data_IF_301601059251
#
_entry.id   IF_301601059251
#
_cell.length_a   1.000
_cell.length_b   1.000
_cell.length_c   1.000
_cell.angle_alpha   90.00
_cell.angle_beta   90.00
_cell.angle_gamma   90.00
#
_symmetry.space_group_name_H-M   'P 1'
#
loop_
_entity.id
_entity.type
_entity.pdbx_description
1 polymer ?
2 non-polymer ?
3 non-polymer ?
4 non-polymer ?
5 water ?
#
# COMPACT_ATOMS: atom_id res chain seq x y z
N UNK A 4 -8.57 29.44 6.61
CA UNK A 4 -8.92 28.17 5.88
C UNK A 4 -8.73 26.97 6.80
N UNK A 5 -9.79 26.18 7.08
CA UNK A 5 -9.66 25.05 8.00
C UNK A 5 -8.75 24.00 7.36
N UNK A 6 -7.97 23.29 8.16
CA UNK A 6 -7.17 22.15 7.63
C UNK A 6 -8.09 20.94 7.52
N UNK A 7 -7.90 20.10 6.48
CA UNK A 7 -8.81 18.99 6.32
C UNK A 7 -8.60 17.88 7.35
N UNK A 8 -9.69 17.16 7.62
CA UNK A 8 -9.69 15.94 8.48
C UNK A 8 -9.62 14.70 7.61
N UNK A 9 -10.02 14.83 6.33
CA UNK A 9 -10.10 13.75 5.33
C UNK A 9 -9.64 14.27 3.98
N UNK A 10 -9.00 13.40 3.20
CA UNK A 10 -8.73 13.68 1.78
C UNK A 10 -9.17 12.48 0.97
N UNK A 11 -9.33 12.72 -0.29
CA UNK A 11 -9.56 11.57 -1.22
C UNK A 11 -8.32 11.40 -2.09
N UNK A 12 -8.02 10.13 -2.30
CA UNK A 12 -6.79 9.72 -3.02
C UNK A 12 -7.21 8.79 -4.15
N UNK A 13 -6.79 9.10 -5.36
CA UNK A 13 -6.90 8.23 -6.54
C UNK A 13 -5.62 7.46 -6.71
N UNK A 14 -5.78 6.15 -6.87
CA UNK A 14 -4.68 5.23 -7.23
C UNK A 14 -5.01 4.64 -8.59
N UNK A 15 -4.09 4.76 -9.55
CA UNK A 15 -4.21 4.05 -10.82
C UNK A 15 -3.03 3.14 -11.03
N UNK A 16 -3.30 1.99 -11.63
CA UNK A 16 -2.23 1.09 -12.12
C UNK A 16 -2.56 0.68 -13.53
N UNK A 17 -1.60 0.84 -14.41
CA UNK A 17 -1.79 0.43 -15.81
C UNK A 17 -0.50 -0.10 -16.41
N UNK A 18 -0.52 -1.33 -16.85
CA UNK A 18 0.58 -1.88 -17.66
C UNK A 18 0.22 -1.52 -19.10
N UNK A 19 0.98 -0.62 -19.68
CA UNK A 19 0.69 0.01 -20.99
C UNK A 19 1.13 -0.89 -22.14
N UNK A 20 1.80 -2.00 -21.90
CA UNK A 20 2.20 -2.90 -23.00
C UNK A 20 3.08 -2.23 -24.01
N UNK A 21 3.89 -1.27 -23.57
CA UNK A 21 4.94 -0.60 -24.38
C UNK A 21 4.33 0.20 -25.53
N UNK A 22 3.03 0.50 -25.47
CA UNK A 22 2.31 1.23 -26.55
C UNK A 22 1.91 2.57 -26.01
N UNK A 23 1.90 3.62 -26.84
CA UNK A 23 1.35 4.89 -26.41
C UNK A 23 -0.14 4.78 -26.09
N UNK A 24 -0.62 5.62 -25.17
CA UNK A 24 -2.01 5.59 -24.79
C UNK A 24 -2.87 6.17 -25.91
N UNK A 25 -4.18 5.93 -25.85
CA UNK A 25 -5.09 6.58 -26.79
C UNK A 25 -5.27 8.04 -26.38
N UNK A 26 -5.98 8.80 -27.21
CA UNK A 26 -6.04 10.26 -27.02
C UNK A 26 -6.87 10.62 -25.78
N UNK A 27 -7.82 9.78 -25.40
CA UNK A 27 -8.66 10.04 -24.22
C UNK A 27 -8.51 8.91 -23.20
N UNK A 28 -8.14 9.30 -21.99
CA UNK A 28 -7.97 8.30 -20.89
C UNK A 28 -8.74 8.78 -19.67
N UNK A 29 -9.64 9.75 -19.83
CA UNK A 29 -10.36 10.33 -18.70
C UNK A 29 -11.20 9.31 -17.90
N UNK A 30 -11.70 8.25 -18.55
CA UNK A 30 -12.51 7.21 -17.86
C UNK A 30 -11.71 6.61 -16.70
N UNK A 31 -10.39 6.52 -16.86
CA UNK A 31 -9.52 6.00 -15.78
C UNK A 31 -9.63 6.86 -14.53
N UNK A 32 -9.41 8.16 -14.66
CA UNK A 32 -9.37 9.08 -13.53
C UNK A 32 -10.76 9.33 -12.97
N UNK A 33 -11.79 9.04 -13.76
CA UNK A 33 -13.20 9.16 -13.31
C UNK A 33 -13.72 7.85 -12.69
N UNK A 34 -12.91 6.80 -12.58
CA UNK A 34 -13.36 5.52 -12.00
C UNK A 34 -14.63 5.05 -12.71
N UNK A 35 -14.58 5.00 -14.05
CA UNK A 35 -15.71 4.52 -14.90
C UNK A 35 -15.33 3.24 -15.65
N UNK A 36 -16.24 2.27 -15.65
CA UNK A 36 -16.03 1.04 -16.40
C UNK A 36 -16.69 -0.07 -15.66
N UNK A 37 -15.92 -1.10 -15.34
CA UNK A 37 -16.43 -2.29 -14.60
C UNK A 37 -16.02 -2.20 -13.12
N UNK A 38 -16.76 -2.87 -12.26
CA UNK A 38 -16.42 -3.02 -10.86
C UNK A 38 -17.19 -2.07 -10.01
N UNK A 39 -16.56 -1.63 -8.92
CA UNK A 39 -17.12 -0.58 -8.03
C UNK A 39 -16.68 0.74 -8.66
N UNK A 40 -17.66 1.47 -9.23
CA UNK A 40 -17.38 2.69 -9.98
C UNK A 40 -17.86 3.90 -9.20
N UNK A 41 -17.37 5.03 -9.62
CA UNK A 41 -17.67 6.31 -8.93
C UNK A 41 -18.93 6.93 -9.53
N UNK A 42 -19.75 7.52 -8.66
CA UNK A 42 -21.02 8.12 -9.10
C UNK A 42 -20.77 9.28 -10.06
N UNK A 43 -21.62 9.36 -11.09
CA UNK A 43 -21.54 10.44 -12.10
C UNK A 43 -21.61 11.83 -11.49
N UNK A 44 -22.33 11.97 -10.39
CA UNK A 44 -22.50 13.27 -9.71
C UNK A 44 -21.19 13.80 -9.15
N UNK A 45 -20.14 12.96 -9.06
CA UNK A 45 -18.82 13.36 -8.56
C UNK A 45 -17.85 13.71 -9.67
N UNK A 46 -18.24 13.62 -10.93
CA UNK A 46 -17.22 13.67 -11.98
C UNK A 46 -16.43 14.98 -12.02
N UNK A 47 -17.01 16.10 -11.58
CA UNK A 47 -16.25 17.35 -11.69
C UNK A 47 -15.45 17.60 -10.42
N UNK A 48 -15.62 16.78 -9.39
CA UNK A 48 -15.00 16.96 -8.06
C UNK A 48 -13.59 16.37 -8.14
N UNK A 49 -12.52 17.16 -7.99
CA UNK A 49 -11.18 16.60 -8.05
C UNK A 49 -10.88 15.80 -6.80
N UNK A 50 -10.14 14.71 -6.95
CA UNK A 50 -9.49 14.08 -5.81
C UNK A 50 -8.38 15.01 -5.33
N UNK A 51 -8.02 14.89 -4.08
CA UNK A 51 -6.95 15.69 -3.50
C UNK A 51 -5.58 15.33 -4.06
N UNK A 52 -5.35 14.03 -4.22
CA UNK A 52 -4.06 13.47 -4.67
C UNK A 52 -4.37 12.40 -5.69
N UNK A 53 -3.65 12.40 -6.80
CA UNK A 53 -3.69 11.34 -7.81
C UNK A 53 -2.32 10.67 -7.86
N UNK A 54 -2.29 9.36 -7.72
CA UNK A 54 -1.04 8.56 -7.80
C UNK A 54 -1.20 7.60 -8.91
N UNK A 55 -0.35 7.72 -9.91
CA UNK A 55 -0.48 7.00 -11.21
C UNK A 55 0.73 6.09 -11.37
N UNK A 56 0.52 4.77 -11.29
CA UNK A 56 1.60 3.77 -11.53
C UNK A 56 1.42 3.17 -12.90
N UNK A 57 2.50 3.16 -13.67
CA UNK A 57 2.53 2.46 -14.95
C UNK A 57 3.64 1.42 -14.93
N UNK A 58 3.42 0.45 -15.78
CA UNK A 58 4.41 -0.61 -16.10
C UNK A 58 4.45 -0.73 -17.61
N UNK A 59 5.61 -1.14 -18.11
CA UNK A 59 5.80 -1.22 -19.59
C UNK A 59 5.43 0.12 -20.22
N UNK A 60 5.84 1.20 -19.55
CA UNK A 60 5.51 2.55 -20.01
C UNK A 60 6.53 3.00 -21.04
N UNK A 61 6.09 3.29 -22.30
CA UNK A 61 7.07 3.65 -23.35
C UNK A 61 7.39 5.14 -23.39
N UNK A 62 6.69 5.93 -22.64
CA UNK A 62 6.74 7.39 -22.76
C UNK A 62 7.87 7.95 -21.94
N UNK A 63 8.36 9.14 -22.32
CA UNK A 63 9.27 9.89 -21.43
C UNK A 63 8.43 10.43 -20.25
N UNK A 64 9.11 10.82 -19.18
CA UNK A 64 8.43 11.48 -18.06
C UNK A 64 7.67 12.69 -18.58
N UNK A 65 8.31 13.49 -19.45
CA UNK A 65 7.66 14.71 -19.94
C UNK A 65 6.39 14.36 -20.69
N UNK A 66 6.49 13.40 -21.59
CA UNK A 66 5.33 13.02 -22.41
C UNK A 66 4.17 12.58 -21.51
N UNK A 67 4.43 11.76 -20.50
CA UNK A 67 3.32 11.25 -19.68
C UNK A 67 2.79 12.33 -18.74
N UNK A 68 3.64 13.16 -18.17
CA UNK A 68 3.16 14.29 -17.38
C UNK A 68 2.22 15.18 -18.17
N UNK A 69 2.59 15.47 -19.42
CA UNK A 69 1.76 16.27 -20.36
C UNK A 69 0.35 15.67 -20.41
N UNK A 70 0.27 14.37 -20.72
CA UNK A 70 -0.99 13.65 -20.88
C UNK A 70 -1.77 13.66 -19.58
N UNK A 71 -1.10 13.37 -18.46
CA UNK A 71 -1.83 13.31 -17.19
C UNK A 71 -2.41 14.67 -16.81
N UNK A 72 -1.59 15.69 -16.84
CA UNK A 72 -2.08 17.01 -16.38
C UNK A 72 -3.19 17.54 -17.27
N UNK A 73 -3.07 17.37 -18.59
CA UNK A 73 -4.13 17.76 -19.57
C UNK A 73 -5.43 17.02 -19.23
N UNK A 74 -5.33 15.72 -18.96
CA UNK A 74 -6.49 14.82 -18.70
C UNK A 74 -7.22 15.21 -17.40
N UNK A 75 -6.44 15.63 -16.37
CA UNK A 75 -7.08 16.09 -15.12
C UNK A 75 -7.65 17.50 -15.34
N UNK A 76 -6.98 18.34 -16.11
CA UNK A 76 -7.52 19.70 -16.36
C UNK A 76 -8.86 19.60 -17.10
N UNK A 77 -8.95 18.72 -18.09
CA UNK A 77 -10.19 18.51 -18.87
C UNK A 77 -11.31 18.08 -17.91
N UNK A 78 -11.03 17.13 -17.01
CA UNK A 78 -12.04 16.58 -16.08
C UNK A 78 -12.49 17.65 -15.07
N UNK A 79 -11.55 18.37 -14.50
CA UNK A 79 -11.80 19.09 -13.22
C UNK A 79 -11.68 20.62 -13.39
N UNK A 80 -11.09 21.08 -14.48
CA UNK A 80 -10.67 22.51 -14.65
C UNK A 80 -9.64 22.94 -13.62
N UNK A 81 -8.91 22.00 -13.00
CA UNK A 81 -7.81 22.30 -12.07
C UNK A 81 -6.49 21.92 -12.72
N UNK A 82 -5.49 22.79 -12.55
CA UNK A 82 -4.12 22.50 -12.99
C UNK A 82 -3.37 21.93 -11.79
N UNK A 83 -3.13 20.62 -11.86
CA UNK A 83 -2.52 19.90 -10.74
C UNK A 83 -1.02 20.21 -10.66
N UNK A 84 -0.49 20.18 -9.47
CA UNK A 84 0.95 20.35 -9.23
C UNK A 84 1.63 18.98 -9.18
N UNK A 85 2.82 18.87 -9.70
CA UNK A 85 3.58 17.63 -9.66
C UNK A 85 4.30 17.53 -8.34
N UNK A 86 3.95 16.54 -7.51
CA UNK A 86 4.61 16.31 -6.21
C UNK A 86 5.89 15.53 -6.47
N UNK A 87 5.82 14.49 -7.29
CA UNK A 87 6.96 13.63 -7.53
C UNK A 87 6.72 12.79 -8.77
N UNK A 88 7.83 12.40 -9.39
CA UNK A 88 7.83 11.41 -10.49
C UNK A 88 9.09 10.60 -10.39
N UNK A 89 9.00 9.30 -10.52
CA UNK A 89 10.19 8.43 -10.43
C UNK A 89 10.00 7.27 -11.38
N UNK A 90 11.02 6.95 -12.13
CA UNK A 90 10.98 5.89 -13.12
C UNK A 90 12.17 4.95 -12.94
N UNK A 91 11.90 3.64 -12.90
CA UNK A 91 12.93 2.58 -12.96
C UNK A 91 12.62 1.80 -14.22
N UNK A 92 13.51 1.83 -15.21
CA UNK A 92 13.29 1.16 -16.50
C UNK A 92 11.97 1.66 -17.08
N UNK A 93 10.97 0.80 -17.21
CA UNK A 93 9.64 1.19 -17.74
C UNK A 93 8.55 1.12 -16.67
N UNK A 94 8.97 1.19 -15.41
CA UNK A 94 8.06 1.25 -14.24
C UNK A 94 8.08 2.67 -13.69
N UNK A 95 6.93 3.31 -13.56
CA UNK A 95 6.87 4.73 -13.22
C UNK A 95 5.78 5.03 -12.21
N UNK A 96 6.04 5.98 -11.38
CA UNK A 96 5.03 6.55 -10.46
C UNK A 96 5.01 8.07 -10.61
N UNK A 97 3.82 8.62 -10.70
CA UNK A 97 3.59 10.06 -10.72
C UNK A 97 2.65 10.40 -9.58
N UNK A 98 2.97 11.41 -8.80
CA UNK A 98 2.05 11.94 -7.78
C UNK A 98 1.69 13.36 -8.14
N UNK A 99 0.42 13.63 -8.27
CA UNK A 99 -0.13 14.96 -8.55
C UNK A 99 -1.03 15.39 -7.42
N UNK A 100 -1.07 16.67 -7.12
CA UNK A 100 -1.92 17.17 -6.02
C UNK A 100 -2.56 18.48 -6.40
N UNK A 101 -3.73 18.74 -5.81
CA UNK A 101 -4.40 20.07 -5.92
C UNK A 101 -3.42 21.18 -5.54
N UNK A 102 -3.44 22.32 -6.25
CA UNK A 102 -2.56 23.41 -5.87
C UNK A 102 -2.69 23.90 -4.43
N UNK A 103 -3.87 23.81 -3.86
CA UNK A 103 -4.10 24.24 -2.45
C UNK A 103 -3.33 23.37 -1.46
N UNK A 104 -2.84 22.20 -1.89
CA UNK A 104 -2.12 21.26 -1.02
C UNK A 104 -0.62 21.46 -1.07
N UNK A 105 -0.14 22.36 -1.91
CA UNK A 105 1.31 22.51 -2.03
C UNK A 105 2.00 22.77 -0.69
N UNK A 106 1.41 23.64 0.13
CA UNK A 106 2.00 24.05 1.43
C UNK A 106 1.48 23.16 2.58
N UNK A 107 0.89 22.03 2.23
CA UNK A 107 0.51 20.94 3.20
C UNK A 107 1.44 19.73 2.98
N UNK A 108 2.14 19.65 1.87
CA UNK A 108 2.92 18.47 1.48
C UNK A 108 4.40 18.77 1.66
N UNK A 109 5.09 17.90 2.35
CA UNK A 109 6.53 18.08 2.61
C UNK A 109 7.24 16.75 2.71
N UNK A 110 8.54 16.75 2.90
CA UNK A 110 9.32 15.52 3.12
C UNK A 110 9.09 14.53 1.98
N UNK A 111 9.16 14.99 0.76
CA UNK A 111 8.91 14.13 -0.41
C UNK A 111 10.13 13.27 -0.62
N UNK A 112 9.92 11.95 -0.65
CA UNK A 112 10.97 10.92 -0.89
C UNK A 112 10.58 10.11 -2.13
N UNK A 113 11.59 9.64 -2.86
CA UNK A 113 11.42 8.68 -3.97
C UNK A 113 12.46 7.63 -3.81
N UNK A 114 12.15 6.43 -4.25
CA UNK A 114 13.16 5.34 -4.28
C UNK A 114 12.71 4.27 -5.25
N UNK A 115 13.58 3.35 -5.53
CA UNK A 115 13.26 2.16 -6.35
C UNK A 115 14.02 0.95 -5.80
N UNK A 116 13.49 -0.18 -6.13
CA UNK A 116 14.14 -1.49 -5.87
C UNK A 116 14.10 -2.28 -7.15
N UNK A 117 15.24 -2.81 -7.56
CA UNK A 117 15.37 -3.77 -8.66
C UNK A 117 15.27 -5.18 -8.14
N UNK A 118 14.37 -6.02 -8.64
CA UNK A 118 14.29 -7.41 -8.14
C UNK A 118 15.12 -8.36 -9.01
N UNK A 119 15.50 -9.51 -8.42
CA UNK A 119 16.14 -10.63 -9.15
C UNK A 119 17.65 -10.51 -9.18
N UNK A 120 18.31 -11.59 -9.65
CA UNK A 120 19.79 -11.74 -9.69
C UNK A 120 20.19 -12.31 -11.06
N UNK A 121 21.02 -11.56 -11.83
CA UNK A 121 21.68 -11.96 -13.10
C UNK A 121 20.64 -12.13 -14.22
N UNK A 122 20.22 -13.39 -14.52
CA UNK A 122 19.07 -13.72 -15.42
C UNK A 122 17.89 -12.80 -15.12
N UNK A 123 17.53 -12.71 -13.83
CA UNK A 123 16.23 -12.22 -13.31
C UNK A 123 16.34 -10.75 -12.86
N UNK A 124 17.53 -10.15 -12.88
CA UNK A 124 17.73 -8.68 -12.75
C UNK A 124 17.78 -8.07 -14.16
N UNK A 125 16.96 -7.06 -14.42
CA UNK A 125 16.96 -6.36 -15.71
C UNK A 125 15.66 -5.67 -16.02
N UNK A 126 14.50 -6.10 -15.50
CA UNK A 126 13.30 -5.26 -15.80
C UNK A 126 12.14 -5.18 -14.79
N UNK A 127 12.15 -6.02 -13.75
CA UNK A 127 11.10 -6.05 -12.70
C UNK A 127 11.59 -5.25 -11.48
N UNK A 128 10.64 -4.77 -10.66
CA UNK A 128 10.97 -4.13 -9.41
C UNK A 128 9.88 -3.17 -9.05
N UNK A 129 10.24 -2.13 -8.35
CA UNK A 129 9.23 -1.20 -7.80
C UNK A 129 9.79 0.19 -7.76
N UNK A 130 8.90 1.17 -7.85
CA UNK A 130 9.19 2.58 -7.54
C UNK A 130 8.25 3.03 -6.46
N UNK A 131 8.64 3.99 -5.67
CA UNK A 131 7.78 4.50 -4.62
C UNK A 131 7.99 5.94 -4.32
N UNK A 132 6.98 6.52 -3.69
CA UNK A 132 6.97 7.91 -3.23
C UNK A 132 6.43 7.93 -1.81
N UNK A 133 6.97 8.78 -0.96
CA UNK A 133 6.35 9.10 0.32
C UNK A 133 6.39 10.60 0.54
N UNK A 134 5.53 11.06 1.40
CA UNK A 134 5.54 12.47 1.85
C UNK A 134 4.66 12.58 3.08
N UNK A 135 4.73 13.75 3.69
CA UNK A 135 3.82 14.14 4.76
C UNK A 135 2.73 15.00 4.13
N UNK A 136 1.51 14.75 4.53
CA UNK A 136 0.38 15.63 4.28
C UNK A 136 -0.02 16.15 5.65
N UNK A 137 0.30 17.40 5.94
CA UNK A 137 0.16 17.96 7.32
C UNK A 137 0.74 16.93 8.33
N UNK A 138 -0.05 16.44 9.27
CA UNK A 138 0.48 15.54 10.31
C UNK A 138 0.46 14.07 9.93
N UNK A 139 0.14 13.73 8.68
CA UNK A 139 -0.10 12.32 8.23
C UNK A 139 0.97 11.92 7.22
N UNK A 140 1.54 10.76 7.44
CA UNK A 140 2.56 10.19 6.50
C UNK A 140 1.85 9.27 5.52
N UNK A 141 2.19 9.43 4.26
CA UNK A 141 1.61 8.66 3.14
C UNK A 141 2.72 8.00 2.32
N UNK A 142 2.53 6.73 2.03
CA UNK A 142 3.50 5.99 1.20
C UNK A 142 2.78 5.34 0.02
N UNK A 143 3.45 5.25 -1.12
CA UNK A 143 2.87 4.70 -2.36
C UNK A 143 3.93 3.85 -3.02
N UNK A 144 3.59 2.63 -3.40
CA UNK A 144 4.54 1.71 -4.05
C UNK A 144 3.86 1.20 -5.31
N UNK A 145 4.52 1.36 -6.45
CA UNK A 145 4.11 0.74 -7.72
C UNK A 145 5.13 -0.34 -8.06
N UNK A 146 4.71 -1.60 -8.03
CA UNK A 146 5.59 -2.73 -8.34
C UNK A 146 5.13 -3.46 -9.60
N UNK A 147 6.09 -3.91 -10.40
CA UNK A 147 5.91 -4.84 -11.53
C UNK A 147 6.63 -6.12 -11.14
N UNK A 148 5.91 -7.11 -10.73
CA UNK A 148 6.50 -8.35 -10.19
C UNK A 148 6.65 -9.36 -11.33
N UNK A 149 7.39 -10.42 -11.05
CA UNK A 149 7.73 -11.48 -11.98
C UNK A 149 6.48 -12.06 -12.60
N UNK A 150 6.53 -12.28 -13.92
CA UNK A 150 5.39 -12.79 -14.72
C UNK A 150 5.37 -14.33 -14.72
N UNK A 151 4.26 -14.88 -15.15
CA UNK A 151 4.13 -16.32 -15.45
C UNK A 151 3.35 -17.03 -14.40
N UNK A 152 2.40 -17.87 -14.81
CA UNK A 152 1.53 -18.58 -13.85
C UNK A 152 2.29 -19.43 -12.84
N UNK A 153 3.48 -19.90 -13.23
CA UNK A 153 4.30 -20.89 -12.49
C UNK A 153 5.09 -20.21 -11.37
N UNK A 154 5.14 -18.88 -11.35
CA UNK A 154 6.13 -18.13 -10.57
C UNK A 154 5.54 -17.36 -9.39
N UNK A 155 4.52 -17.90 -8.76
CA UNK A 155 3.95 -17.16 -7.61
C UNK A 155 4.98 -17.01 -6.49
N UNK A 156 5.82 -18.02 -6.24
CA UNK A 156 6.80 -17.93 -5.15
C UNK A 156 7.80 -16.80 -5.46
N UNK A 157 8.24 -16.69 -6.71
CA UNK A 157 9.13 -15.58 -7.13
C UNK A 157 8.45 -14.23 -6.85
N UNK A 158 7.15 -14.12 -7.17
CA UNK A 158 6.46 -12.87 -6.89
C UNK A 158 6.51 -12.57 -5.40
N UNK A 159 6.27 -13.59 -4.58
CA UNK A 159 6.28 -13.39 -3.11
C UNK A 159 7.68 -12.92 -2.67
N UNK A 160 8.71 -13.50 -3.25
CA UNK A 160 10.10 -13.10 -2.97
C UNK A 160 10.35 -11.67 -3.42
N UNK A 161 9.82 -11.30 -4.58
CA UNK A 161 9.95 -9.93 -5.08
C UNK A 161 9.31 -8.97 -4.07
N UNK A 162 8.11 -9.29 -3.62
CA UNK A 162 7.43 -8.47 -2.62
C UNK A 162 8.34 -8.26 -1.38
N UNK A 163 8.92 -9.34 -0.87
CA UNK A 163 9.73 -9.22 0.36
C UNK A 163 10.94 -8.31 0.06
N UNK A 164 11.66 -8.56 -1.05
CA UNK A 164 12.80 -7.68 -1.37
C UNK A 164 12.39 -6.21 -1.47
N UNK A 165 11.24 -5.92 -2.07
CA UNK A 165 10.76 -4.51 -2.18
C UNK A 165 10.50 -3.94 -0.78
N UNK A 166 9.78 -4.74 0.01
CA UNK A 166 9.38 -4.43 1.40
C UNK A 166 10.64 -4.06 2.19
N UNK A 167 11.68 -4.88 2.04
CA UNK A 167 12.94 -4.75 2.82
C UNK A 167 13.74 -3.55 2.38
N UNK A 168 13.84 -3.33 1.08
CA UNK A 168 14.92 -2.47 0.55
C UNK A 168 14.42 -1.13 0.07
N UNK A 169 13.10 -0.90 -0.02
CA UNK A 169 12.67 0.40 -0.50
C UNK A 169 12.82 1.39 0.64
N UNK A 170 13.58 2.47 0.44
CA UNK A 170 13.96 3.44 1.49
C UNK A 170 13.09 4.68 1.39
N UNK A 171 11.86 4.55 1.83
CA UNK A 171 10.92 5.69 1.88
C UNK A 171 10.65 6.04 3.32
N UNK A 172 10.11 7.24 3.57
CA UNK A 172 9.67 7.69 4.88
C UNK A 172 10.83 8.04 5.78
N UNK A 173 10.55 8.14 7.07
CA UNK A 173 11.48 8.76 8.04
C UNK A 173 12.65 7.80 8.32
N UNK A 174 13.85 8.14 7.92
CA UNK A 174 15.03 7.26 8.11
C UNK A 174 15.33 7.05 9.61
N UNK A 175 14.81 7.96 10.45
CA UNK A 175 15.01 7.75 11.92
C UNK A 175 14.25 6.52 12.42
N UNK A 176 13.27 6.04 11.63
CA UNK A 176 12.50 4.83 11.97
C UNK A 176 13.29 3.59 11.58
N UNK A 177 14.53 3.50 12.06
CA UNK A 177 15.50 2.52 11.52
C UNK A 177 15.06 1.07 11.67
N UNK A 178 14.36 0.63 12.74
CA UNK A 178 13.98 -0.78 12.83
C UNK A 178 12.83 -1.17 11.88
N UNK A 179 12.19 -0.18 11.26
CA UNK A 179 10.90 -0.35 10.57
C UNK A 179 11.08 -0.30 9.07
N UNK A 180 10.42 -1.21 8.39
CA UNK A 180 10.32 -1.22 6.93
C UNK A 180 9.12 -0.38 6.52
N UNK A 181 8.92 -0.28 5.19
CA UNK A 181 7.80 0.54 4.73
C UNK A 181 6.45 0.09 5.23
N UNK A 182 6.27 -1.16 5.65
CA UNK A 182 4.96 -1.62 6.12
C UNK A 182 4.61 -1.07 7.50
N UNK A 183 5.50 -0.32 8.13
CA UNK A 183 5.24 0.35 9.42
C UNK A 183 5.51 1.84 9.37
N UNK A 184 6.00 2.41 8.28
CA UNK A 184 6.45 3.81 8.33
C UNK A 184 5.38 4.82 8.08
N UNK A 185 4.21 4.42 7.60
CA UNK A 185 3.21 5.37 7.08
C UNK A 185 1.86 5.21 7.75
N UNK A 186 1.18 6.31 8.00
CA UNK A 186 -0.22 6.27 8.46
C UNK A 186 -1.02 5.44 7.45
N UNK A 187 -0.80 5.69 6.17
CA UNK A 187 -1.47 5.00 5.06
C UNK A 187 -0.43 4.60 4.03
N UNK A 188 -0.37 3.33 3.67
CA UNK A 188 0.52 2.81 2.63
C UNK A 188 -0.37 2.18 1.57
N UNK A 189 -0.17 2.60 0.32
CA UNK A 189 -0.87 2.02 -0.84
C UNK A 189 0.15 1.28 -1.68
N UNK A 190 -0.11 0.02 -1.97
CA UNK A 190 0.80 -0.81 -2.80
C UNK A 190 -0.01 -1.35 -3.93
N UNK A 191 0.42 -1.04 -5.15
CA UNK A 191 -0.33 -1.37 -6.36
C UNK A 191 0.63 -1.75 -7.45
N UNK A 192 0.10 -2.17 -8.57
CA UNK A 192 0.94 -2.45 -9.74
C UNK A 192 0.45 -3.63 -10.52
N UNK A 193 1.31 -4.03 -11.49
CA UNK A 193 1.15 -5.32 -12.16
C UNK A 193 1.84 -6.35 -11.28
N UNK A 194 1.07 -6.81 -10.30
CA UNK A 194 1.57 -7.82 -9.36
C UNK A 194 1.69 -9.19 -10.00
N UNK A 195 0.97 -9.42 -11.10
CA UNK A 195 1.24 -10.57 -11.98
C UNK A 195 0.79 -11.89 -11.38
N UNK A 196 0.00 -11.89 -10.34
CA UNK A 196 -0.61 -13.14 -9.84
C UNK A 196 -1.74 -13.54 -10.77
N UNK A 197 -1.88 -14.85 -10.96
CA UNK A 197 -2.74 -15.41 -12.00
C UNK A 197 -3.88 -16.26 -11.42
N UNK A 198 -4.86 -16.52 -12.23
CA UNK A 198 -5.95 -17.47 -11.92
C UNK A 198 -5.39 -18.83 -12.22
N UNK A 199 -5.16 -19.64 -11.18
CA UNK A 199 -4.43 -20.93 -11.27
C UNK A 199 -5.42 -22.08 -11.52
N UNK A 200 -5.86 -22.20 -12.77
CA UNK A 200 -6.74 -23.28 -13.24
C UNK A 200 -6.01 -23.97 -14.37
N UNK A 201 -6.39 -25.21 -14.70
CA UNK A 201 -5.76 -25.88 -15.83
C UNK A 201 -5.95 -25.13 -17.15
N UNK A 202 -4.94 -25.17 -18.02
CA UNK A 202 -4.91 -24.37 -19.28
C UNK A 202 -6.05 -24.81 -20.23
N UNK A 203 -6.50 -26.06 -20.13
CA UNK A 203 -7.61 -26.60 -20.96
C UNK A 203 -8.97 -26.15 -20.40
N UNK A 204 -9.00 -25.42 -19.28
CA UNK A 204 -10.20 -24.68 -18.83
C UNK A 204 -10.26 -23.27 -19.42
N UNK A 205 -9.38 -22.87 -20.34
CA UNK A 205 -9.33 -21.47 -20.85
C UNK A 205 -10.71 -21.03 -21.33
N UNK A 206 -11.39 -21.85 -22.14
CA UNK A 206 -12.65 -21.37 -22.75
C UNK A 206 -13.72 -21.31 -21.68
N UNK A 207 -13.72 -22.23 -20.73
CA UNK A 207 -14.65 -22.20 -19.58
C UNK A 207 -14.45 -20.89 -18.82
N UNK A 208 -13.20 -20.53 -18.54
CA UNK A 208 -12.93 -19.25 -17.81
C UNK A 208 -13.51 -18.07 -18.58
N UNK A 209 -13.27 -18.00 -19.88
CA UNK A 209 -13.83 -16.92 -20.71
C UNK A 209 -15.35 -16.86 -20.64
N UNK A 210 -16.01 -18.01 -20.69
CA UNK A 210 -17.50 -17.99 -20.65
C UNK A 210 -17.94 -17.50 -19.26
N UNK A 211 -17.25 -17.88 -18.19
CA UNK A 211 -17.60 -17.38 -16.83
C UNK A 211 -17.42 -15.85 -16.79
N UNK A 212 -16.36 -15.33 -17.41
CA UNK A 212 -16.13 -13.87 -17.46
C UNK A 212 -17.28 -13.18 -18.22
N UNK A 213 -17.71 -13.75 -19.33
CA UNK A 213 -18.82 -13.16 -20.12
C UNK A 213 -20.11 -13.13 -19.32
N UNK A 214 -20.33 -14.07 -18.43
CA UNK A 214 -21.51 -14.15 -17.53
C UNK A 214 -21.34 -13.32 -16.29
N UNK A 215 -20.17 -12.68 -16.15
CA UNK A 215 -19.84 -11.87 -14.94
C UNK A 215 -19.88 -12.70 -13.68
N UNK A 216 -19.38 -13.94 -13.75
CA UNK A 216 -19.32 -14.91 -12.62
C UNK A 216 -17.91 -14.95 -12.03
N UNK A 217 -17.50 -13.86 -11.37
CA UNK A 217 -16.09 -13.61 -10.98
C UNK A 217 -15.71 -14.32 -9.68
N UNK A 218 -16.62 -14.44 -8.70
CA UNK A 218 -16.33 -15.04 -7.36
C UNK A 218 -15.71 -16.43 -7.54
N UNK A 219 -16.22 -17.22 -8.49
CA UNK A 219 -15.75 -18.60 -8.78
C UNK A 219 -14.27 -18.58 -9.21
N UNK A 220 -13.91 -17.67 -10.12
CA UNK A 220 -12.53 -17.56 -10.66
C UNK A 220 -11.60 -17.03 -9.56
N UNK A 221 -12.10 -16.10 -8.76
CA UNK A 221 -11.36 -15.47 -7.63
C UNK A 221 -10.95 -16.49 -6.59
N UNK A 222 -11.68 -17.61 -6.44
CA UNK A 222 -11.26 -18.66 -5.50
C UNK A 222 -9.93 -19.29 -5.93
N UNK A 223 -9.50 -19.09 -7.19
CA UNK A 223 -8.22 -19.62 -7.69
C UNK A 223 -7.19 -18.50 -7.98
N UNK A 224 -7.53 -17.26 -7.63
CA UNK A 224 -6.57 -16.15 -7.79
C UNK A 224 -5.39 -16.36 -6.84
N UNK A 225 -4.19 -16.39 -7.39
CA UNK A 225 -3.01 -16.66 -6.57
C UNK A 225 -2.78 -15.57 -5.53
N UNK A 226 -3.12 -14.31 -5.81
CA UNK A 226 -2.81 -13.31 -4.79
C UNK A 226 -3.74 -13.53 -3.56
N UNK A 227 -5.01 -13.74 -3.78
CA UNK A 227 -5.93 -14.03 -2.64
C UNK A 227 -5.50 -15.33 -1.92
N UNK A 228 -5.11 -16.34 -2.65
CA UNK A 228 -4.82 -17.64 -1.97
C UNK A 228 -3.51 -17.49 -1.23
N UNK A 229 -2.48 -16.86 -1.82
CA UNK A 229 -1.21 -16.66 -1.13
C UNK A 229 -1.40 -15.77 0.07
N UNK A 230 -2.22 -14.73 -0.04
CA UNK A 230 -2.49 -13.85 1.12
C UNK A 230 -3.23 -14.63 2.22
N UNK A 231 -4.17 -15.48 1.86
CA UNK A 231 -4.94 -16.22 2.88
C UNK A 231 -4.02 -17.21 3.60
N UNK A 232 -2.97 -17.68 2.93
CA UNK A 232 -1.98 -18.59 3.55
C UNK A 232 -0.83 -17.82 4.21
N UNK A 233 -0.89 -16.48 4.25
CA UNK A 233 0.06 -15.61 4.92
C UNK A 233 1.42 -15.72 4.25
N UNK A 234 1.46 -15.87 2.93
CA UNK A 234 2.72 -15.96 2.16
C UNK A 234 3.15 -14.62 1.63
N UNK A 235 2.26 -13.62 1.62
CA UNK A 235 2.54 -12.33 0.98
C UNK A 235 1.54 -11.33 1.49
N UNK A 236 1.88 -10.05 1.47
CA UNK A 236 0.96 -8.96 1.80
C UNK A 236 0.25 -9.16 3.15
N UNK A 237 0.96 -9.69 4.12
CA UNK A 237 0.37 -9.87 5.45
C UNK A 237 -0.08 -8.51 6.00
N UNK A 238 -1.29 -8.44 6.50
CA UNK A 238 -1.89 -7.27 7.18
C UNK A 238 -2.23 -6.17 6.19
N UNK A 239 -2.25 -6.46 4.89
CA UNK A 239 -2.83 -5.52 3.90
C UNK A 239 -4.28 -5.86 3.66
N UNK A 240 -5.01 -4.91 3.07
CA UNK A 240 -6.42 -5.02 2.67
C UNK A 240 -6.53 -4.84 1.15
N UNK A 241 -7.51 -5.52 0.53
CA UNK A 241 -7.90 -5.29 -0.88
C UNK A 241 -9.40 -5.26 -0.88
N UNK A 242 -9.97 -4.32 -1.63
CA UNK A 242 -11.43 -4.27 -1.86
C UNK A 242 -11.85 -5.52 -2.66
N UNK A 243 -13.11 -5.94 -2.50
CA UNK A 243 -13.62 -7.04 -3.30
C UNK A 243 -13.52 -6.69 -4.76
N UNK A 244 -13.11 -7.66 -5.56
CA UNK A 244 -13.02 -7.56 -7.01
C UNK A 244 -14.35 -7.88 -7.66
N UNK A 245 -14.87 -6.97 -8.45
CA UNK A 245 -16.20 -7.12 -9.08
C UNK A 245 -16.10 -6.75 -10.55
N UNK A 246 -14.90 -6.69 -11.09
CA UNK A 246 -14.58 -6.39 -12.51
C UNK A 246 -13.93 -7.63 -13.15
N UNK A 247 -14.01 -7.71 -14.46
CA UNK A 247 -13.40 -8.84 -15.17
C UNK A 247 -11.89 -8.81 -15.07
N UNK A 248 -11.24 -9.98 -15.22
CA UNK A 248 -9.78 -10.02 -15.36
C UNK A 248 -9.27 -8.94 -16.31
N UNK A 249 -8.15 -8.30 -15.96
CA UNK A 249 -7.62 -7.15 -16.70
C UNK A 249 -6.52 -7.57 -17.66
N UNK A 250 -6.24 -8.85 -17.74
CA UNK A 250 -5.15 -9.38 -18.59
C UNK A 250 -5.61 -10.78 -19.02
N UNK A 251 -5.24 -11.29 -20.20
CA UNK A 251 -4.49 -10.67 -21.27
C UNK A 251 -5.43 -10.46 -22.46
N UNK A 252 -5.65 -9.25 -22.86
CA UNK A 252 -6.58 -8.86 -23.96
C UNK A 252 -5.82 -8.80 -25.28
N UNK A 253 -6.51 -9.12 -26.37
CA UNK A 253 -6.12 -8.60 -27.71
C UNK A 253 -6.18 -7.08 -27.69
N UNK A 254 -5.21 -6.40 -28.27
CA UNK A 254 -5.22 -4.93 -28.34
C UNK A 254 -6.32 -4.42 -29.28
N UNK A 255 -6.84 -3.25 -29.01
CA UNK A 255 -7.78 -2.43 -29.82
C UNK A 255 -9.21 -2.98 -29.69
N UNK A 256 -9.45 -3.99 -28.87
CA UNK A 256 -10.81 -4.40 -28.47
C UNK A 256 -10.77 -4.72 -26.98
N UNK A 257 -11.91 -4.94 -26.33
CA UNK A 257 -11.93 -5.72 -25.07
C UNK A 257 -12.79 -6.97 -25.21
N UNK A 258 -13.05 -7.36 -26.45
CA UNK A 258 -14.01 -8.45 -26.72
C UNK A 258 -13.33 -9.82 -26.65
N UNK A 259 -11.98 -9.82 -26.57
CA UNK A 259 -11.20 -11.05 -26.75
C UNK A 259 -10.03 -11.10 -25.76
N UNK A 260 -9.97 -12.21 -25.04
CA UNK A 260 -8.79 -12.58 -24.25
C UNK A 260 -7.83 -13.38 -25.12
N UNK A 261 -6.57 -12.99 -25.15
CA UNK A 261 -5.50 -13.67 -25.93
C UNK A 261 -4.74 -14.52 -24.95
N UNK A 262 -5.14 -15.75 -24.73
CA UNK A 262 -4.52 -16.61 -23.70
C UNK A 262 -3.56 -17.70 -24.22
N UNK A 263 -3.62 -17.99 -25.52
CA UNK A 263 -2.91 -19.14 -26.13
C UNK A 263 -1.40 -18.88 -26.18
N UNK A 264 -0.61 -19.95 -26.01
CA UNK A 264 0.85 -19.84 -26.00
C UNK A 264 1.32 -19.47 -27.42
N UNK A 265 2.31 -18.60 -27.45
CA UNK A 265 2.87 -18.02 -28.70
C UNK A 265 4.38 -17.86 -28.49
N UNK A 266 5.15 -17.80 -29.58
CA UNK A 266 6.60 -17.50 -29.40
C UNK A 266 6.78 -16.23 -28.57
N UNK A 267 5.96 -15.20 -28.81
CA UNK A 267 6.07 -13.89 -28.12
C UNK A 267 5.81 -14.05 -26.60
N UNK A 268 5.13 -15.09 -26.18
CA UNK A 268 4.91 -15.33 -24.73
C UNK A 268 5.90 -16.33 -24.14
N UNK A 269 6.97 -16.70 -24.88
CA UNK A 269 7.83 -17.78 -24.40
C UNK A 269 7.12 -19.09 -24.34
N UNK A 270 6.14 -19.29 -25.22
CA UNK A 270 5.32 -20.51 -25.23
C UNK A 270 4.62 -20.74 -23.88
N UNK A 271 4.14 -19.64 -23.29
CA UNK A 271 3.38 -19.65 -22.02
C UNK A 271 1.91 -19.21 -22.24
N UNK A 272 1.01 -20.01 -21.65
CA UNK A 272 -0.42 -19.59 -21.63
C UNK A 272 -0.54 -18.42 -20.67
N UNK A 273 -1.39 -17.50 -21.04
CA UNK A 273 -1.79 -16.41 -20.13
C UNK A 273 -3.32 -16.51 -19.96
N UNK A 274 -3.73 -17.41 -19.11
CA UNK A 274 -5.17 -17.50 -18.78
C UNK A 274 -5.59 -16.16 -18.19
N UNK A 275 -6.81 -15.74 -18.45
CA UNK A 275 -7.29 -14.46 -17.92
C UNK A 275 -7.09 -14.37 -16.42
N UNK A 276 -6.55 -13.23 -16.01
CA UNK A 276 -6.08 -13.06 -14.64
C UNK A 276 -6.24 -11.61 -14.18
N UNK A 277 -6.31 -11.47 -12.87
CA UNK A 277 -6.32 -10.14 -12.20
C UNK A 277 -4.88 -9.76 -11.84
N UNK A 278 -4.11 -9.42 -12.88
CA UNK A 278 -2.71 -9.06 -12.67
C UNK A 278 -2.58 -7.74 -11.92
N UNK A 279 -3.51 -6.84 -12.11
CA UNK A 279 -3.35 -5.40 -11.84
C UNK A 279 -4.17 -5.01 -10.63
N UNK A 280 -3.52 -4.65 -9.54
CA UNK A 280 -4.18 -4.67 -8.23
C UNK A 280 -3.81 -3.43 -7.42
N UNK A 281 -4.67 -3.11 -6.44
CA UNK A 281 -4.41 -2.06 -5.44
C UNK A 281 -4.72 -2.64 -4.07
N UNK A 282 -3.76 -2.55 -3.19
CA UNK A 282 -3.87 -2.95 -1.78
C UNK A 282 -3.45 -1.80 -0.90
N UNK A 283 -3.85 -1.86 0.37
CA UNK A 283 -3.42 -0.84 1.30
C UNK A 283 -3.21 -1.40 2.69
N UNK A 284 -2.49 -0.62 3.49
CA UNK A 284 -2.29 -0.93 4.91
C UNK A 284 -2.23 0.38 5.62
N UNK A 285 -3.15 0.64 6.54
CA UNK A 285 -3.19 1.85 7.34
C UNK A 285 -2.99 1.49 8.81
N UNK A 286 -2.47 2.40 9.58
CA UNK A 286 -2.32 2.18 11.03
C UNK A 286 -3.68 1.90 11.64
N UNK A 287 -3.68 1.18 12.79
CA UNK A 287 -4.93 0.81 13.43
C UNK A 287 -5.77 2.06 13.76
N UNK A 288 -7.07 1.93 13.59
CA UNK A 288 -8.07 2.93 14.01
C UNK A 288 -7.85 4.28 13.35
N UNK A 289 -7.35 4.27 12.11
CA UNK A 289 -7.40 5.45 11.25
C UNK A 289 -8.46 5.23 10.16
N UNK A 290 -9.14 6.27 9.83
CA UNK A 290 -10.19 6.24 8.79
C UNK A 290 -9.55 5.92 7.43
N UNK A 291 -10.02 4.87 6.77
CA UNK A 291 -9.63 4.64 5.36
C UNK A 291 -10.79 3.86 4.78
N UNK A 292 -11.38 4.33 3.70
CA UNK A 292 -12.55 3.67 3.07
C UNK A 292 -12.32 3.66 1.58
N UNK A 293 -12.34 2.49 0.97
CA UNK A 293 -12.29 2.36 -0.49
C UNK A 293 -13.64 2.76 -1.07
N UNK A 294 -13.61 3.76 -1.95
CA UNK A 294 -14.80 4.33 -2.61
C UNK A 294 -15.02 3.71 -3.99
N UNK A 295 -13.96 3.25 -4.66
CA UNK A 295 -14.09 2.68 -6.02
C UNK A 295 -12.94 1.69 -6.17
N UNK A 296 -13.17 0.68 -6.95
CA UNK A 296 -12.15 -0.31 -7.33
C UNK A 296 -12.66 -1.03 -8.57
N UNK A 297 -12.02 -0.75 -9.72
CA UNK A 297 -12.52 -1.29 -10.96
C UNK A 297 -11.59 -1.10 -12.09
N UNK A 298 -12.05 -1.39 -13.29
CA UNK A 298 -11.19 -1.33 -14.49
C UNK A 298 -11.92 -0.56 -15.57
N UNK A 299 -11.18 0.10 -16.44
CA UNK A 299 -11.83 0.80 -17.58
C UNK A 299 -12.15 -0.23 -18.66
N UNK A 300 -13.10 0.17 -19.48
CA UNK A 300 -13.61 -0.64 -20.61
C UNK A 300 -13.25 -0.01 -21.95
N UNK A 301 -12.81 1.23 -21.99
CA UNK A 301 -12.68 2.02 -23.23
C UNK A 301 -11.23 2.37 -23.57
N UNK A 302 -10.23 1.83 -22.87
CA UNK A 302 -8.79 2.13 -23.11
C UNK A 302 -8.16 0.81 -23.50
N UNK A 303 -7.79 0.68 -24.78
CA UNK A 303 -7.53 -0.65 -25.40
C UNK A 303 -6.16 -0.73 -26.11
N UNK A 304 -5.26 0.22 -25.85
CA UNK A 304 -3.94 0.23 -26.50
C UNK A 304 -3.04 -0.86 -25.95
N UNK A 305 -3.32 -1.36 -24.74
CA UNK A 305 -2.50 -2.35 -24.09
C UNK A 305 -3.19 -3.69 -24.02
N UNK A 306 -2.47 -4.75 -23.74
CA UNK A 306 -3.04 -6.06 -23.43
C UNK A 306 -3.51 -6.14 -21.98
N UNK A 307 -3.31 -5.08 -21.19
CA UNK A 307 -3.95 -4.90 -19.87
C UNK A 307 -4.93 -3.75 -19.95
N UNK A 308 -5.99 -3.82 -19.17
CA UNK A 308 -6.84 -2.65 -18.90
C UNK A 308 -6.35 -1.90 -17.67
N UNK A 309 -6.39 -0.58 -17.68
CA UNK A 309 -6.15 0.16 -16.47
C UNK A 309 -7.09 -0.23 -15.32
N UNK A 310 -6.54 -0.12 -14.11
CA UNK A 310 -7.29 -0.30 -12.87
C UNK A 310 -7.27 1.00 -12.06
N UNK A 311 -8.39 1.33 -11.47
CA UNK A 311 -8.52 2.48 -10.58
C UNK A 311 -8.98 2.02 -9.20
N UNK A 312 -8.59 2.76 -8.19
CA UNK A 312 -9.11 2.65 -6.85
C UNK A 312 -9.13 4.04 -6.26
N UNK A 313 -10.15 4.36 -5.49
CA UNK A 313 -10.16 5.63 -4.75
C UNK A 313 -10.46 5.37 -3.31
N UNK A 314 -9.95 6.29 -2.48
CA UNK A 314 -10.01 6.16 -1.02
C UNK A 314 -10.34 7.49 -0.37
N UNK A 315 -11.16 7.43 0.67
CA UNK A 315 -11.15 8.42 1.77
C UNK A 315 -10.03 8.05 2.73
N UNK A 316 -9.23 9.02 3.13
CA UNK A 316 -8.13 8.74 4.07
C UNK A 316 -8.17 9.83 5.13
N UNK A 317 -8.22 9.42 6.37
CA UNK A 317 -8.15 10.35 7.50
C UNK A 317 -6.79 10.99 7.51
N UNK A 318 -6.74 12.29 7.79
CA UNK A 318 -5.49 13.07 7.96
C UNK A 318 -5.63 13.92 9.19
N UNK A 319 -4.50 14.33 9.73
CA UNK A 319 -4.46 15.17 10.93
C UNK A 319 -3.70 16.44 10.60
N UNK A 320 -4.01 17.48 11.37
CA UNK A 320 -3.32 18.80 11.24
C UNK A 320 -1.94 18.68 11.85
N UNK A 321 -1.01 19.48 11.34
CA UNK A 321 0.21 19.88 12.11
C UNK A 321 -0.32 20.45 13.43
N UNK A 322 0.32 20.12 14.53
CA UNK A 322 -0.10 20.59 15.88
C UNK A 322 1.04 21.37 16.53
N UNK A 323 0.74 22.58 17.02
CA UNK A 323 1.69 23.41 17.81
C UNK A 323 0.99 23.77 19.11
N UNK A 324 1.66 23.54 20.22
CA UNK A 324 1.19 24.03 21.54
C UNK A 324 2.23 25.00 22.08
N UNK A 325 1.93 25.58 23.24
CA UNK A 325 2.87 26.50 23.93
C UNK A 325 4.11 25.72 24.41
N UNK A 326 3.95 24.41 24.65
CA UNK A 326 5.06 23.52 25.06
C UNK A 326 5.62 22.87 23.78
N UNK A 327 5.25 21.63 23.44
CA UNK A 327 5.82 20.97 22.27
C UNK A 327 5.12 21.46 21.00
N UNK A 328 5.79 21.33 19.83
CA UNK A 328 7.16 20.82 19.71
C UNK A 328 8.25 21.71 20.31
N UNK A 329 9.36 21.08 20.66
CA UNK A 329 10.55 21.73 21.21
C UNK A 329 10.75 21.43 22.67
N UNK A 330 9.77 20.78 23.30
CA UNK A 330 9.85 20.32 24.70
C UNK A 330 8.71 19.34 24.92
N UNK A 331 8.63 18.82 26.14
CA UNK A 331 7.57 17.87 26.54
C UNK A 331 6.43 18.67 27.15
N UNK A 332 5.27 18.04 27.24
CA UNK A 332 4.09 18.61 27.92
C UNK A 332 3.87 17.73 29.16
N UNK A 333 4.15 18.26 30.34
CA UNK A 333 4.20 17.44 31.59
C UNK A 333 2.80 16.91 31.94
N UNK A 334 1.74 17.37 31.27
CA UNK A 334 0.34 16.95 31.55
C UNK A 334 0.02 15.65 30.81
N UNK A 335 0.93 15.20 29.95
CA UNK A 335 0.75 13.94 29.18
C UNK A 335 1.68 12.83 29.63
N UNK A 336 1.22 11.59 29.54
CA UNK A 336 2.09 10.40 29.73
C UNK A 336 1.43 9.16 29.12
N UNK A 337 2.30 8.26 28.69
CA UNK A 337 1.90 6.91 28.21
C UNK A 337 2.63 5.85 29.01
N UNK A 338 1.83 5.04 29.69
CA UNK A 338 2.32 3.93 30.54
C UNK A 338 1.86 2.61 29.95
N UNK A 339 2.82 1.74 29.67
CA UNK A 339 2.60 0.28 29.41
C UNK A 339 2.72 -0.56 30.70
N UNK A 340 1.67 -1.35 31.02
CA UNK A 340 1.54 -2.26 32.19
C UNK A 340 1.51 -3.72 31.71
N UNK A 341 2.11 -4.65 32.45
CA UNK A 341 1.81 -6.10 32.30
C UNK A 341 2.04 -6.49 30.82
N UNK A 342 3.10 -6.00 30.23
CA UNK A 342 3.35 -6.26 28.79
C UNK A 342 4.23 -7.48 28.63
N UNK A 343 3.99 -8.22 27.56
CA UNK A 343 4.90 -9.30 27.19
C UNK A 343 4.85 -9.51 25.68
N UNK A 344 5.99 -9.87 25.18
CA UNK A 344 6.15 -10.29 23.77
C UNK A 344 6.20 -11.80 23.71
N UNK A 345 5.56 -12.39 22.74
CA UNK A 345 5.61 -13.84 22.42
C UNK A 345 6.37 -13.91 21.09
N UNK A 346 7.53 -14.55 21.08
CA UNK A 346 8.33 -14.59 19.83
C UNK A 346 8.42 -16.00 19.30
N UNK A 347 8.48 -16.16 18.01
CA UNK A 347 8.64 -17.46 17.31
C UNK A 347 10.11 -17.92 17.25
N UNK A 348 11.05 -17.06 17.58
CA UNK A 348 12.52 -17.36 17.52
C UNK A 348 12.93 -18.54 18.41
N UNK A 349 13.95 -19.26 17.94
CA UNK A 349 14.56 -20.40 18.68
C UNK A 349 15.80 -19.88 19.42
N UNK A 350 16.20 -18.63 19.17
CA UNK A 350 17.43 -18.03 19.75
C UNK A 350 17.21 -17.74 21.24
N UNK A 351 18.29 -17.79 22.04
CA UNK A 351 18.30 -17.38 23.47
C UNK A 351 19.32 -16.23 23.60
N UNK A 352 18.81 -15.01 23.52
CA UNK A 352 19.42 -13.69 23.83
C UNK A 352 18.41 -13.01 24.73
N UNK A 353 18.82 -11.97 25.43
CA UNK A 353 17.90 -11.06 26.09
C UNK A 353 17.33 -10.11 25.03
N UNK A 354 16.19 -9.53 25.36
CA UNK A 354 15.50 -8.57 24.45
C UNK A 354 15.14 -7.33 25.22
N UNK A 355 15.10 -6.20 24.51
CA UNK A 355 14.55 -4.91 24.97
C UNK A 355 13.63 -4.35 23.88
N UNK A 356 12.83 -3.41 24.31
CA UNK A 356 11.88 -2.73 23.38
C UNK A 356 12.45 -1.38 22.98
N UNK A 357 12.09 -0.94 21.77
CA UNK A 357 12.21 0.48 21.41
C UNK A 357 10.85 1.02 21.01
N UNK A 358 10.50 2.17 21.52
CA UNK A 358 9.26 2.89 21.24
C UNK A 358 9.60 4.07 20.34
N UNK A 359 8.97 4.14 19.15
CA UNK A 359 9.14 5.27 18.22
C UNK A 359 7.81 5.90 17.93
N UNK A 360 7.78 7.20 17.95
CA UNK A 360 6.57 7.94 17.57
C UNK A 360 6.88 9.40 17.38
N UNK A 361 6.19 10.03 16.43
CA UNK A 361 6.26 11.50 16.21
C UNK A 361 5.81 12.26 17.45
N UNK A 362 5.06 11.63 18.36
CA UNK A 362 4.60 12.32 19.59
C UNK A 362 5.71 12.35 20.65
N UNK A 363 6.87 11.74 20.41
CA UNK A 363 8.02 11.76 21.35
C UNK A 363 9.16 12.60 20.77
N UNK A 364 9.97 13.19 21.64
CA UNK A 364 11.10 14.02 21.13
C UNK A 364 12.10 13.09 20.48
N UNK A 365 12.22 11.87 20.98
CA UNK A 365 13.05 10.86 20.33
C UNK A 365 12.65 9.47 20.83
N UNK A 366 13.18 8.47 20.18
CA UNK A 366 12.78 7.08 20.48
C UNK A 366 13.25 6.71 21.87
N UNK A 367 12.61 5.72 22.47
CA UNK A 367 12.84 5.34 23.89
C UNK A 367 13.18 3.87 23.92
N UNK A 368 14.23 3.51 24.67
CA UNK A 368 14.75 2.12 24.77
C UNK A 368 14.49 1.60 26.18
N UNK A 369 13.69 0.54 26.31
CA UNK A 369 13.34 -0.08 27.61
C UNK A 369 14.57 -0.80 28.17
N UNK A 370 14.41 -1.21 29.43
CA UNK A 370 15.27 -2.25 30.06
C UNK A 370 14.99 -3.58 29.38
N UNK A 371 15.89 -4.52 29.57
CA UNK A 371 15.71 -5.93 29.11
C UNK A 371 14.51 -6.55 29.83
N UNK A 372 13.73 -7.36 29.10
CA UNK A 372 12.66 -8.16 29.67
C UNK A 372 13.21 -9.43 30.30
N UNK A 373 12.29 -10.16 30.89
CA UNK A 373 12.59 -11.48 31.48
C UNK A 373 12.03 -12.56 30.57
N UNK A 374 12.93 -13.40 30.09
CA UNK A 374 12.57 -14.53 29.23
C UNK A 374 11.94 -15.66 30.03
N UNK A 375 10.89 -16.27 29.50
CA UNK A 375 10.29 -17.52 30.01
C UNK A 375 9.90 -18.37 28.82
N UNK A 376 9.67 -19.67 29.02
CA UNK A 376 9.22 -20.64 27.99
C UNK A 376 7.69 -20.67 28.03
N UNK A 377 7.01 -20.49 26.89
CA UNK A 377 5.56 -20.70 26.74
C UNK A 377 5.20 -22.18 26.79
N UNK A 378 3.93 -22.52 27.06
CA UNK A 378 3.48 -23.92 27.31
C UNK A 378 3.41 -24.72 26.01
N UNK A 379 3.63 -24.08 24.85
CA UNK A 379 3.62 -24.75 23.52
C UNK A 379 4.96 -24.53 22.80
N UNK A 380 6.05 -24.24 23.54
CA UNK A 380 7.43 -24.15 23.01
C UNK A 380 7.98 -22.73 22.87
N UNK A 381 7.13 -21.69 22.98
CA UNK A 381 7.42 -20.30 22.52
C UNK A 381 8.40 -19.60 23.46
N UNK A 382 9.11 -18.60 22.98
CA UNK A 382 9.75 -17.64 23.91
C UNK A 382 8.73 -16.55 24.30
N UNK A 383 8.57 -16.29 25.58
CA UNK A 383 7.77 -15.17 26.13
C UNK A 383 8.76 -14.22 26.79
N UNK A 384 8.73 -12.96 26.43
CA UNK A 384 9.60 -11.94 27.04
C UNK A 384 8.70 -11.06 27.87
N UNK A 385 8.87 -11.07 29.20
CA UNK A 385 8.00 -10.33 30.14
C UNK A 385 8.63 -8.97 30.48
N UNK A 386 7.87 -7.90 30.41
CA UNK A 386 8.35 -6.56 30.81
C UNK A 386 7.68 -6.11 32.12
N UNK A 387 6.65 -6.80 32.55
CA UNK A 387 5.78 -6.44 33.69
C UNK A 387 5.35 -4.98 33.65
N UNK A 388 5.76 -4.24 34.68
CA UNK A 388 5.45 -2.81 34.89
C UNK A 388 6.77 -2.06 34.80
N UNK A 389 7.77 -2.67 34.15
CA UNK A 389 9.16 -2.16 34.10
C UNK A 389 9.34 -1.19 32.93
N UNK A 390 8.37 -1.03 32.03
CA UNK A 390 8.60 -0.21 30.79
C UNK A 390 8.64 1.26 31.15
N UNK A 391 9.48 2.05 30.44
CA UNK A 391 9.64 3.48 30.73
C UNK A 391 8.31 4.22 30.52
N UNK A 392 8.09 5.28 31.26
CA UNK A 392 6.88 6.13 31.08
C UNK A 392 7.18 7.06 29.90
N UNK A 393 6.35 7.09 28.85
CA UNK A 393 6.67 7.90 27.64
C UNK A 393 6.08 9.29 27.82
N UNK A 394 6.86 10.29 27.45
CA UNK A 394 6.47 11.70 27.68
C UNK A 394 6.22 12.34 26.33
N UNK A 395 4.93 12.50 25.97
CA UNK A 395 4.61 13.10 24.68
C UNK A 395 4.93 14.59 24.65
N UNK A 396 5.17 15.12 23.47
CA UNK A 396 5.50 16.56 23.27
C UNK A 396 4.27 17.45 23.47
N UNK A 397 3.08 16.89 23.29
CA UNK A 397 1.79 17.60 23.36
C UNK A 397 0.81 16.70 24.09
N UNK A 398 0.06 17.25 25.02
CA UNK A 398 -0.82 16.49 25.95
C UNK A 398 -2.29 16.61 25.53
N UNK A 399 -2.60 17.56 24.66
CA UNK A 399 -3.97 17.85 24.21
C UNK A 399 -4.53 16.55 23.64
N UNK A 400 -5.68 16.08 24.13
CA UNK A 400 -6.20 14.78 23.67
C UNK A 400 -6.64 14.84 22.22
N UNK A 401 -6.97 16.00 21.66
CA UNK A 401 -7.30 16.11 20.23
C UNK A 401 -6.08 15.83 19.37
N UNK A 402 -4.91 15.98 19.93
CA UNK A 402 -3.66 15.54 19.24
C UNK A 402 -3.35 14.12 19.67
N UNK A 403 -3.22 13.84 20.96
CA UNK A 403 -2.56 12.60 21.40
C UNK A 403 -3.37 11.37 21.03
N UNK A 404 -4.68 11.42 21.05
CA UNK A 404 -5.51 10.23 20.80
C UNK A 404 -5.40 9.85 19.31
N UNK A 405 -4.91 10.75 18.47
CA UNK A 405 -4.71 10.43 17.03
C UNK A 405 -3.34 9.84 16.75
N UNK A 406 -2.48 9.63 17.73
CA UNK A 406 -1.09 9.20 17.50
C UNK A 406 -0.96 7.69 17.59
N UNK A 407 0.22 7.19 17.26
CA UNK A 407 0.50 5.77 17.23
C UNK A 407 1.91 5.56 17.76
N UNK A 408 2.14 4.44 18.44
CA UNK A 408 3.47 4.05 18.95
C UNK A 408 3.92 2.84 18.16
N UNK A 409 5.04 2.97 17.45
CA UNK A 409 5.71 1.81 16.83
C UNK A 409 6.61 1.16 17.88
N UNK A 410 6.60 -0.15 17.89
CA UNK A 410 7.37 -0.98 18.86
C UNK A 410 8.26 -1.90 18.06
N UNK A 411 9.54 -1.90 18.42
CA UNK A 411 10.46 -2.95 17.96
C UNK A 411 10.98 -3.70 19.17
N UNK A 412 11.04 -5.00 19.05
CA UNK A 412 11.72 -5.84 20.06
C UNK A 412 13.06 -6.24 19.48
N UNK A 413 14.12 -5.82 20.21
CA UNK A 413 15.51 -5.97 19.73
C UNK A 413 16.34 -6.88 20.64
N UNK A 414 17.19 -7.64 20.01
CA UNK A 414 18.19 -8.50 20.68
C UNK A 414 19.22 -7.62 21.40
N UNK A 415 19.47 -7.86 22.67
CA UNK A 415 20.55 -7.14 23.40
C UNK A 415 21.90 -7.48 22.76
N UNK A 416 22.07 -8.68 22.24
CA UNK A 416 23.36 -9.18 21.70
C UNK A 416 23.69 -8.44 20.41
N UNK A 417 22.69 -8.13 19.56
CA UNK A 417 22.98 -7.67 18.18
C UNK A 417 22.33 -6.31 17.92
N UNK A 418 21.41 -5.85 18.77
CA UNK A 418 20.57 -4.64 18.54
C UNK A 418 19.75 -4.78 17.22
N UNK A 419 19.59 -6.17 16.62
CA UNK A 419 18.74 -6.38 15.42
C UNK A 419 17.29 -6.56 15.88
N UNK A 420 16.34 -5.87 15.25
CA UNK A 420 14.89 -6.13 15.48
C UNK A 420 14.49 -7.54 15.11
N UNK A 421 13.79 -8.20 16.05
CA UNK A 421 13.14 -9.50 15.80
C UNK A 421 11.67 -9.31 15.51
N UNK A 422 11.12 -8.11 15.67
CA UNK A 422 9.70 -7.94 15.38
C UNK A 422 9.31 -6.50 15.59
N UNK A 423 8.39 -6.06 14.75
CA UNK A 423 7.87 -4.69 14.68
C UNK A 423 6.35 -4.70 14.70
N UNK A 424 5.78 -3.73 15.39
CA UNK A 424 4.32 -3.58 15.44
C UNK A 424 3.92 -2.17 15.73
N UNK A 425 2.63 -1.94 15.89
CA UNK A 425 2.09 -0.59 16.01
C UNK A 425 0.88 -0.63 16.93
N UNK A 426 0.86 0.30 17.87
CA UNK A 426 -0.26 0.49 18.83
C UNK A 426 -0.91 1.85 18.62
N UNK A 427 -2.21 1.87 18.41
CA UNK A 427 -2.96 3.15 18.34
C UNK A 427 -3.21 3.71 19.77
N UNK A 428 -3.15 5.02 19.88
CA UNK A 428 -3.56 5.74 21.10
C UNK A 428 -5.02 6.19 21.04
N UNK A 429 -5.78 5.77 20.03
CA UNK A 429 -7.23 6.06 19.92
C UNK A 429 -7.98 5.14 20.89
N UNK A 430 -7.87 5.44 22.20
CA UNK A 430 -8.40 4.54 23.25
C UNK A 430 -9.86 4.88 23.58
N UNK A 431 -10.53 3.90 24.16
CA UNK A 431 -11.90 4.08 24.65
C UNK A 431 -11.96 4.96 25.89
N UNK A 432 -10.86 5.18 26.56
CA UNK A 432 -10.82 5.93 27.83
C UNK A 432 -9.40 6.37 28.09
N UNK A 433 -9.23 7.49 28.79
CA UNK A 433 -7.94 7.91 29.33
C UNK A 433 -7.91 7.62 30.84
N UNK A 434 -6.72 7.59 31.40
CA UNK A 434 -6.48 7.42 32.86
C UNK A 434 -7.04 6.05 33.26
N UNK A 435 -7.14 5.09 32.33
CA UNK A 435 -7.81 3.78 32.51
C UNK A 435 -6.91 2.70 31.93
N UNK A 436 -6.60 1.63 32.65
CA UNK A 436 -5.80 0.51 32.09
C UNK A 436 -6.65 -0.21 31.07
N UNK A 437 -6.14 -0.29 29.84
CA UNK A 437 -6.88 -0.90 28.72
C UNK A 437 -5.99 -1.89 27.99
N UNK A 438 -6.56 -3.00 27.50
CA UNK A 438 -5.73 -3.96 26.77
C UNK A 438 -5.24 -3.35 25.44
N UNK A 439 -4.00 -3.69 25.11
CA UNK A 439 -3.38 -3.38 23.81
C UNK A 439 -2.82 -4.66 23.22
N UNK A 440 -2.63 -4.63 21.91
CA UNK A 440 -2.21 -5.80 21.13
C UNK A 440 -1.67 -5.28 19.79
N UNK A 441 -0.57 -5.88 19.37
CA UNK A 441 -0.18 -5.85 17.94
C UNK A 441 0.49 -7.15 17.59
N UNK A 442 0.28 -7.68 16.39
CA UNK A 442 1.18 -8.71 15.87
C UNK A 442 2.56 -8.07 15.66
N UNK A 443 3.58 -8.89 15.64
CA UNK A 443 4.96 -8.44 15.37
C UNK A 443 5.41 -9.11 14.09
N UNK A 444 6.02 -8.35 13.19
CA UNK A 444 6.56 -8.89 11.96
C UNK A 444 8.02 -8.48 11.82
N UNK A 445 8.71 -9.19 10.96
CA UNK A 445 10.09 -8.81 10.57
C UNK A 445 10.23 -9.20 9.13
N UNK A 446 10.71 -8.25 8.31
CA UNK A 446 10.70 -8.41 6.85
C UNK A 446 9.28 -8.79 6.38
N UNK A 447 8.26 -8.29 7.07
CA UNK A 447 6.86 -8.50 6.65
C UNK A 447 6.30 -9.87 7.02
N UNK A 448 7.10 -10.75 7.65
CA UNK A 448 6.66 -12.09 8.07
C UNK A 448 6.31 -12.06 9.56
N UNK A 449 5.32 -12.85 9.93
CA UNK A 449 4.91 -12.91 11.36
C UNK A 449 6.03 -13.52 12.22
N UNK A 450 6.43 -12.82 13.25
CA UNK A 450 7.49 -13.30 14.15
C UNK A 450 7.02 -13.40 15.60
N UNK A 451 5.84 -12.90 15.89
CA UNK A 451 5.37 -12.89 17.28
C UNK A 451 4.23 -11.94 17.50
N UNK A 452 4.02 -11.64 18.76
CA UNK A 452 2.94 -10.77 19.23
C UNK A 452 3.43 -9.93 20.40
N UNK A 453 2.78 -8.81 20.60
CA UNK A 453 3.02 -7.96 21.78
C UNK A 453 1.67 -7.61 22.36
N UNK A 454 1.51 -7.86 23.66
CA UNK A 454 0.22 -7.55 24.31
C UNK A 454 0.48 -7.09 25.73
N UNK A 455 -0.51 -6.39 26.24
CA UNK A 455 -0.43 -5.89 27.62
C UNK A 455 -1.52 -4.91 27.83
N UNK A 456 -1.23 -3.94 28.69
CA UNK A 456 -2.21 -2.87 28.95
C UNK A 456 -1.50 -1.52 28.82
N UNK A 457 -2.27 -0.51 28.51
CA UNK A 457 -1.79 0.87 28.39
C UNK A 457 -2.62 1.72 29.36
N UNK A 458 -2.11 2.90 29.76
CA UNK A 458 -2.79 3.94 30.58
C UNK A 458 -2.31 5.27 29.99
N UNK A 459 -3.20 5.94 29.41
CA UNK A 459 -2.89 7.18 28.70
C UNK A 459 -3.42 8.37 29.50
N UNK A 460 -2.52 9.29 29.83
CA UNK A 460 -2.85 10.59 30.47
C UNK A 460 -2.81 11.69 29.41
N UNK A 461 -3.90 12.45 29.27
CA UNK A 461 -3.92 13.63 28.41
C UNK A 461 -4.20 14.82 29.33
N UNK A 462 -4.17 16.01 28.77
CA UNK A 462 -4.49 17.24 29.55
C UNK A 462 -5.97 17.31 29.94
N UNK A 463 -6.83 16.42 29.45
CA UNK A 463 -8.28 16.47 29.80
C UNK A 463 -8.66 15.36 30.81
#
# INVERSE_FOLDING_TARGET
SMEQPEPDMITIFIGTWNMGNAPPPKKITSWFLSKGQGKTRDDSADYIPHDIYVIGTQEDPLSEKEWLEILKHSLQEITSVTFKTVAIHTLWNIRIVVLAKPEHENRISHICTDNVKTGIANTLGNKGAVGVSFMFNGTSLGFVNSHLTSGSEKKLRRNQNYMNILRFLALGDKKLSPFNITHRFTHLFWFGDLNYRVDLPTWEAETIIQKIKQQQYADLLSHDQLLTERREQKVFLHFEEEEITFAPTYRFERLTRDKYAYTKQKATGMKYNLPSWCDRVLWKSYPLVHVVCQSYGSTSDIMTSDHSPVFATFEAGVTSQFVSKNGPGTVDSQGQIEFLRCYATLKTKSQTKFYLEFHSSCLESFVKSQEGENEEGSEGELVVKFGETLPKLKPIISDPEYLLDQHILISIKSSDSDESYGEGCIALRLEATETQLPIYTPLTHHGELTGHFQGEIKLQTSQ
#
